data_IF_831922055541
#
_entry.id   IF_831922055541
#
_cell.length_a   1.000
_cell.length_b   1.000
_cell.length_c   1.000
_cell.angle_alpha   90.00
_cell.angle_beta   90.00
_cell.angle_gamma   90.00
#
_symmetry.space_group_name_H-M   'P 1'
#
loop_
_entity.id
_entity.type
_entity.pdbx_description
1 polymer ?
#
# COMPACT_ATOMS: atom_id res chain seq x y z
N UNK A 1 -24.57 -6.67 3.29
CA UNK A 1 -23.83 -7.75 2.36
C UNK A 1 -22.21 -7.46 2.60
N UNK A 2 -21.47 -9.65 2.73
CA UNK A 2 -19.86 -9.17 2.91
C UNK A 2 -19.30 -8.93 1.80
N UNK A 3 -18.04 -8.21 1.75
CA UNK A 3 -17.22 -7.68 0.83
C UNK A 3 -16.53 -8.91 0.54
N UNK A 4 -16.33 -9.30 -1.06
CA UNK A 4 -15.87 -10.01 -1.75
C UNK A 4 -14.35 -10.09 -1.10
N UNK A 5 -13.43 -8.91 -0.78
CA UNK A 5 -12.72 -8.73 -0.27
C UNK A 5 -11.54 -9.16 1.08
N UNK A 6 -10.91 -9.91 1.72
CA UNK A 6 -10.47 -10.04 3.19
C UNK A 6 -9.17 -9.96 3.39
N UNK A 7 -8.98 -9.50 4.36
CA UNK A 7 -7.03 -9.12 5.17
C UNK A 7 -7.11 -10.15 5.95
N UNK A 8 -6.10 -10.54 5.84
CA UNK A 8 -5.18 -11.15 7.21
C UNK A 8 -3.93 -10.97 7.56
N UNK A 9 -3.30 -11.35 8.08
CA UNK A 9 -2.20 -11.31 9.17
C UNK A 9 -1.14 -12.15 7.99
N UNK A 10 0.15 -11.40 7.17
CA UNK A 10 1.28 -12.05 7.02
C UNK A 10 2.03 -12.59 7.46
N UNK A 11 2.36 -13.82 7.73
CA UNK A 11 3.19 -14.73 8.55
C UNK A 11 4.53 -15.50 7.20
N UNK A 12 5.71 -16.10 7.90
CA UNK A 12 6.68 -16.23 7.19
C UNK A 12 5.89 -17.64 6.40
N UNK A 13 5.34 -18.41 6.36
CA UNK A 13 4.34 -19.07 5.79
C UNK A 13 3.97 -18.59 4.30
N UNK A 14 3.87 -17.53 4.05
CA UNK A 14 3.47 -16.57 2.95
C UNK A 14 5.01 -16.17 2.35
N UNK A 15 5.80 -16.30 2.56
CA UNK A 15 7.03 -15.72 1.79
C UNK A 15 7.77 -16.54 0.19
N UNK A 16 6.91 -17.95 0.44
CA UNK A 16 7.41 -18.55 -0.88
C UNK A 16 6.39 -17.80 -2.06
N UNK A 17 4.88 -17.37 -1.39
CA UNK A 17 3.96 -16.81 -2.23
C UNK A 17 4.80 -15.51 -2.59
N UNK A 18 5.05 -14.64 -1.76
CA UNK A 18 5.47 -13.22 -1.69
C UNK A 18 6.87 -13.28 -2.78
N UNK A 19 7.62 -13.66 -2.77
CA UNK A 19 8.81 -14.70 -3.94
C UNK A 19 8.37 -14.34 -4.77
N UNK A 20 7.20 -15.30 -5.45
CA UNK A 20 6.56 -15.53 -6.76
C UNK A 20 5.91 -13.78 -7.10
N UNK A 21 5.11 -13.40 -6.31
CA UNK A 21 4.43 -11.98 -6.59
C UNK A 21 5.31 -11.06 -7.24
N UNK A 22 6.49 -10.66 -6.01
CA UNK A 22 7.77 -9.79 -6.38
C UNK A 22 8.56 -10.26 -7.69
N UNK A 23 7.99 -11.22 -8.02
CA UNK A 23 8.89 -11.68 -9.36
C UNK A 23 8.13 -11.36 -10.77
N UNK A 24 6.67 -10.78 -10.70
CA UNK A 24 5.98 -10.58 -11.56
C UNK A 24 6.39 -9.27 -12.08
N UNK A 25 6.58 -9.26 -13.51
CA UNK A 25 7.34 -7.61 -14.38
C UNK A 25 6.56 -6.70 -13.97
N UNK A 26 5.28 -6.41 -13.41
CA UNK A 26 4.46 -5.24 -12.91
C UNK A 26 5.19 -4.69 -11.88
N UNK A 27 5.28 -6.24 -10.75
CA UNK A 27 5.76 -5.71 -9.58
C UNK A 27 7.26 -5.57 -9.34
N UNK A 28 8.09 -6.14 -10.47
CA UNK A 28 9.57 -5.65 -10.48
C UNK A 28 9.39 -3.85 -10.71
N UNK A 29 8.47 -3.56 -11.89
CA UNK A 29 9.19 -2.56 -12.13
C UNK A 29 9.02 -1.32 -11.54
N UNK A 30 8.22 -1.32 -10.66
CA UNK A 30 7.82 -0.33 -9.49
C UNK A 30 8.10 -0.96 -7.79
N UNK A 31 8.59 -2.03 -7.76
CA UNK A 31 8.93 -2.46 -6.63
C UNK A 31 10.75 -2.01 -6.63
N UNK A 32 10.86 -2.88 -7.56
CA UNK A 32 12.69 -3.24 -7.39
C UNK A 32 13.03 -4.67 -7.65
N UNK A 33 14.08 -4.69 -7.63
CA UNK A 33 14.84 -6.34 -7.50
C UNK A 33 13.92 -7.04 -6.43
N UNK A 34 13.53 -8.38 -6.58
CA UNK A 34 12.79 -9.11 -5.76
C UNK A 34 13.29 -9.68 -5.05
N UNK A 35 14.50 -9.89 -5.00
CA UNK A 35 15.51 -10.70 -4.17
C UNK A 35 15.72 -9.72 -2.77
N UNK A 36 15.96 -8.33 -2.89
CA UNK A 36 15.86 -7.30 -2.28
C UNK A 36 14.54 -7.04 -1.16
N UNK A 37 13.53 -6.80 -2.32
CA UNK A 37 12.57 -6.57 -1.52
C UNK A 37 12.11 -7.86 -0.51
N UNK A 38 12.32 -9.26 -1.33
CA UNK A 38 11.61 -10.21 -0.45
C UNK A 38 12.69 -10.29 1.00
N UNK A 39 13.96 -9.93 0.83
CA UNK A 39 14.40 -9.66 2.70
C UNK A 39 14.15 -8.68 3.33
N UNK A 40 13.61 -7.20 2.77
CA UNK A 40 13.26 -6.51 3.36
C UNK A 40 11.93 -6.93 4.13
N UNK A 41 10.59 -7.45 3.13
CA UNK A 41 10.01 -8.26 3.82
C UNK A 41 9.66 -9.51 5.19
N UNK A 42 11.02 -9.89 4.66
CA UNK A 42 11.11 -10.85 5.66
C UNK A 42 11.47 -10.37 6.73
N UNK A 43 12.07 -9.01 7.02
CA UNK A 43 12.41 -8.71 8.19
C UNK A 43 11.70 -8.12 8.88
N UNK A 44 10.79 -6.90 8.03
CA UNK A 44 9.53 -6.25 8.29
C UNK A 44 8.42 -7.73 9.30
N UNK A 45 8.49 -9.03 8.68
CA UNK A 45 7.84 -9.63 9.50
C UNK A 45 7.87 -9.61 10.95
N UNK A 46 9.20 -9.32 11.43
CA UNK A 46 9.06 -9.40 12.31
C UNK A 46 9.51 -7.59 13.44
N UNK A 47 8.81 -7.17 12.40
CA UNK A 47 9.54 -5.27 12.62
C UNK A 47 7.68 -5.03 13.65
N UNK A 48 7.23 -5.11 14.98
CA UNK A 48 6.08 -4.09 15.27
C UNK A 48 5.36 -3.12 14.98
N UNK A 49 6.48 -2.07 14.23
CA UNK A 49 5.67 -1.02 13.54
C UNK A 49 5.26 -1.20 12.42
N UNK A 50 5.38 -2.35 11.90
CA UNK A 50 4.79 -2.49 10.41
C UNK A 50 3.47 -3.52 10.70
N UNK A 51 2.66 -3.20 9.75
CA UNK A 51 1.69 -3.96 9.68
C UNK A 51 1.31 -4.79 8.25
N UNK A 52 1.54 -6.16 7.98
CA UNK A 52 1.43 -6.88 6.83
C UNK A 52 0.40 -7.42 6.58
N UNK A 53 -0.47 -7.59 5.14
CA UNK A 53 -1.44 -8.69 5.37
C UNK A 53 -1.63 -9.01 3.50
N UNK A 54 -2.24 -10.27 3.60
CA UNK A 54 -2.32 -10.66 2.72
C UNK A 54 -3.74 -10.85 1.66
N UNK A 55 -4.15 -9.90 0.81
CA UNK A 55 -5.91 -9.52 0.07
C UNK A 55 -5.56 -10.60 -0.57
N UNK A 56 -7.22 -11.50 -0.26
CA UNK A 56 -7.83 -12.20 -1.28
C UNK A 56 -9.19 -11.76 -1.51
N UNK A 57 -9.65 -11.94 -2.77
CA UNK A 57 -10.63 -11.95 -3.34
C UNK A 57 -11.37 -13.09 -3.75
N UNK A 58 -12.78 -13.36 -2.76
CA UNK A 58 -13.44 -14.67 -2.78
C UNK A 58 -12.43 -15.60 -2.20
N UNK A 59 -11.93 -15.38 -1.43
CA UNK A 59 -11.05 -16.26 -0.85
C UNK A 59 -9.71 -17.06 -1.46
N UNK A 60 -9.36 -16.04 -2.83
CA UNK A 60 -8.32 -16.36 -3.20
C UNK A 60 -6.59 -15.51 -2.97
N UNK A 61 -5.85 -15.54 -2.57
CA UNK A 61 -4.81 -14.58 -2.30
C UNK A 61 -4.50 -14.11 -3.45
N UNK A 62 -4.38 -12.22 -3.41
CA UNK A 62 -3.90 -12.15 -4.55
C UNK A 62 -2.98 -10.68 -4.61
N UNK A 63 -2.93 -9.99 -3.57
CA UNK A 63 -2.21 -8.75 -3.48
C UNK A 63 -1.63 -8.94 -1.91
N UNK A 64 -1.02 -8.05 -1.94
CA UNK A 64 -0.04 -7.46 -0.49
C UNK A 64 -0.47 -6.27 0.02
N UNK A 65 -0.62 -6.05 1.32
CA UNK A 65 -0.36 -4.33 1.58
C UNK A 65 0.03 -4.37 3.53
N UNK A 66 0.40 -3.05 3.30
CA UNK A 66 1.48 -2.99 4.29
C UNK A 66 1.32 -2.07 4.99
N UNK A 67 0.98 -1.51 6.03
CA UNK A 67 1.00 -0.08 6.36
C UNK A 67 1.54 0.34 7.67
N UNK A 68 2.26 1.52 7.99
CA UNK A 68 3.01 2.05 8.87
C UNK A 68 2.64 3.50 9.47
N UNK A 69 2.92 3.43 11.01
CA UNK A 69 2.80 5.18 11.28
C UNK A 69 3.48 6.03 10.28
N UNK A 70 2.97 6.94 9.87
CA UNK A 70 3.91 7.75 9.36
C UNK A 70 4.98 8.55 10.05
N UNK A 71 5.38 8.58 11.40
CA UNK A 71 6.35 9.16 12.20
C UNK A 71 7.10 7.60 12.66
N UNK A 72 6.61 6.71 11.91
CA UNK A 72 7.73 5.33 12.48
C UNK A 72 9.36 5.18 11.83
N UNK A 73 9.54 5.79 10.73
CA UNK A 73 10.83 6.38 9.63
C UNK A 73 10.54 7.46 9.12
N UNK A 74 11.74 8.28 9.75
CA UNK A 74 12.31 9.32 9.08
C UNK A 74 11.81 9.66 7.48
N UNK A 75 10.87 10.33 7.24
CA UNK A 75 10.58 10.68 5.65
C UNK A 75 10.03 11.76 5.53
N UNK A 76 11.14 13.12 4.96
CA UNK A 76 10.60 14.10 4.73
C UNK A 76 9.50 14.71 3.76
N UNK A 77 9.08 13.95 3.00
CA UNK A 77 7.82 14.39 2.42
C UNK A 77 5.89 13.40 3.66
N UNK A 78 7.05 13.03 4.69
CA UNK A 78 5.89 12.67 5.51
C UNK A 78 5.46 13.26 6.52
N UNK A 79 6.62 14.44 6.81
CA UNK A 79 6.95 14.87 8.40
C UNK A 79 5.74 15.34 9.12
N UNK A 80 5.45 16.60 7.91
CA UNK A 80 4.33 17.38 8.15
C UNK A 80 2.32 16.93 8.17
N UNK A 81 2.29 15.40 8.32
CA UNK A 81 1.33 14.59 8.68
C UNK A 81 1.07 14.59 10.06
N UNK A 82 -0.37 14.68 10.51
CA UNK A 82 -0.71 14.15 11.95
C UNK A 82 -0.36 13.05 12.35
N UNK A 83 0.19 12.91 13.63
CA UNK A 83 0.46 11.33 14.57
C UNK A 83 -0.72 11.13 14.01
N UNK A 84 -0.08 9.58 13.96
CA UNK A 84 -1.32 8.35 14.01
C UNK A 84 -1.38 8.13 12.72
N UNK A 85 -1.64 9.07 11.75
CA UNK A 85 -1.68 8.72 10.27
C UNK A 85 -0.76 7.50 9.77
N UNK A 86 -1.30 6.87 8.63
CA UNK A 86 -1.52 5.45 8.26
C UNK A 86 -0.67 5.48 7.20
N UNK A 87 0.59 5.04 6.67
CA UNK A 87 0.87 5.07 5.18
C UNK A 87 0.69 3.73 4.70
N UNK A 88 0.25 3.60 3.37
CA UNK A 88 0.17 2.23 2.78
C UNK A 88 1.18 2.24 1.62
N UNK A 89 1.83 0.66 1.77
CA UNK A 89 2.12 0.55 0.66
C UNK A 89 1.41 -0.72 0.02
N UNK A 90 1.32 -1.40 -0.99
CA UNK A 90 0.62 -2.04 -1.57
C UNK A 90 1.19 -2.44 -2.84
N UNK A 91 0.45 -3.96 -3.66
CA UNK A 91 0.90 -4.57 -4.97
C UNK A 91 0.00 -6.03 -5.23
N UNK A 92 -0.82 -5.75 -6.19
CA UNK A 92 -1.07 -6.99 -6.86
C UNK A 92 -0.28 -8.14 -7.57
N UNK A 93 -0.48 -8.69 -6.62
CA UNK A 93 0.99 -10.52 -7.30
C UNK A 93 0.19 -11.34 -8.11
N UNK A 94 -0.63 -11.11 -8.64
CA UNK A 94 -1.48 -12.12 -9.71
C UNK A 94 -1.91 -11.29 -10.96
N UNK A 95 -0.94 -11.61 -11.79
CA UNK A 95 -1.31 -10.64 -13.33
C UNK A 95 -2.27 -10.60 -13.65
N UNK A 96 -2.98 -11.66 -13.65
CA UNK A 96 -4.76 -12.07 -14.31
C UNK A 96 -5.45 -11.09 -13.25
N UNK A 97 -5.61 -10.64 -11.84
CA UNK A 97 -6.38 -9.39 -11.51
C UNK A 97 -5.65 -8.46 -11.69
N UNK A 98 -4.64 -8.00 -12.39
CA UNK A 98 -4.35 -6.80 -12.54
C UNK A 98 -4.92 -5.73 -13.47
N UNK A 99 -5.56 -4.40 -13.40
CA UNK A 99 -6.41 -3.95 -14.28
C UNK A 99 -7.33 -4.05 -14.62
N UNK A 100 -8.52 -4.64 -13.22
CA UNK A 100 -9.94 -4.74 -13.71
C UNK A 100 -10.38 -3.89 -11.98
N UNK A 101 -9.69 -2.88 -11.23
CA UNK A 101 -10.20 -2.43 -10.19
C UNK A 101 -10.28 -2.60 -8.51
N UNK A 102 -9.78 -3.97 -8.39
CA UNK A 102 -8.98 -4.43 -6.98
C UNK A 102 -8.42 -3.56 -6.61
N UNK A 103 -7.30 -3.50 -6.99
CA UNK A 103 -6.34 -2.64 -6.27
C UNK A 103 -7.54 -1.09 -5.63
N UNK A 104 -8.36 -0.39 -6.07
CA UNK A 104 -8.54 0.56 -6.10
C UNK A 104 -9.53 0.48 -4.96
N UNK A 105 -10.26 -0.60 -5.01
CA UNK A 105 -11.67 -1.33 -4.11
C UNK A 105 -10.87 -1.73 -2.92
N UNK A 106 -10.05 -2.82 -2.58
CA UNK A 106 -9.39 -3.07 -1.38
C UNK A 106 -8.60 -2.03 -1.02
N UNK A 107 -7.92 -0.81 -1.17
CA UNK A 107 -7.26 0.05 -0.80
C UNK A 107 -8.48 1.01 -0.24
N UNK A 108 -9.22 1.24 -0.73
CA UNK A 108 -10.27 2.42 -0.54
C UNK A 108 -11.07 1.64 1.19
N UNK A 109 -11.18 -0.12 1.54
CA UNK A 109 -12.13 -0.85 2.64
C UNK A 109 -10.79 -0.65 3.64
N UNK A 110 -9.60 -0.88 3.14
CA UNK A 110 -8.39 -0.79 4.07
C UNK A 110 -8.25 0.35 4.67
N UNK A 111 -8.41 1.80 3.90
CA UNK A 111 -8.05 2.85 4.62
C UNK A 111 -9.24 3.15 5.40
N UNK A 112 -10.35 2.70 4.56
CA UNK A 112 -11.61 3.02 5.52
C UNK A 112 -11.61 2.30 7.02
N UNK A 113 -11.05 1.04 7.03
CA UNK A 113 -10.78 0.49 8.42
C UNK A 113 -10.02 1.32 8.79
N UNK A 114 -8.67 1.24 8.71
CA UNK A 114 -7.67 2.17 9.45
C UNK A 114 -7.93 3.97 9.70
N UNK A 115 -8.87 4.21 9.30
CA UNK A 115 -9.43 5.52 9.55
C UNK A 115 -10.72 5.66 10.65
N UNK A 116 -11.32 4.30 10.87
CA UNK A 116 -12.53 3.88 11.44
C UNK A 116 -11.29 3.33 13.32
N UNK A 117 -10.37 2.76 12.65
CA UNK A 117 -9.47 2.54 13.94
C UNK A 117 -8.98 3.82 14.68
N UNK A 118 -9.18 5.12 14.47
CA UNK A 118 -8.52 5.97 14.65
C UNK A 118 -7.52 6.98 13.58
N UNK A 119 -6.89 6.43 13.03
CA UNK A 119 -6.12 7.29 11.91
C UNK A 119 -6.61 8.05 11.36
N UNK A 120 -6.20 9.41 11.58
CA UNK A 120 -6.25 11.13 11.04
C UNK A 120 -6.50 10.71 10.01
N UNK A 121 -5.32 10.11 8.93
CA UNK A 121 -5.15 10.63 7.41
C UNK A 121 -4.79 9.31 7.39
N UNK A 122 -4.88 8.59 5.82
CA UNK A 122 -4.26 7.30 5.51
C UNK A 122 -3.58 7.89 3.92
N UNK A 123 -2.21 7.79 3.75
CA UNK A 123 -1.35 8.28 2.36
C UNK A 123 -0.75 6.98 1.60
N UNK A 124 -0.70 7.41 0.38
CA UNK A 124 0.16 6.12 -0.21
C UNK A 124 0.66 7.28 -1.22
N UNK A 125 1.84 6.74 -1.87
CA UNK A 125 2.92 7.95 -2.39
C UNK A 125 3.69 7.00 -3.62
N UNK A 126 2.45 6.65 -4.74
CA UNK A 126 2.90 6.13 -5.97
C UNK A 126 4.26 7.03 -6.25
N UNK A 127 4.89 6.45 -7.46
CA UNK A 127 5.80 7.27 -8.37
C UNK A 127 5.05 7.97 -9.09
N UNK A 128 5.74 9.31 -9.44
CA UNK A 128 5.32 9.85 -10.44
C UNK A 128 4.13 10.06 -11.67
N UNK A 129 5.47 8.90 -11.89
CA UNK A 129 5.02 7.89 -13.31
C UNK A 129 4.35 7.01 -13.63
N UNK A 130 3.72 6.45 -12.11
CA UNK A 130 2.81 5.07 -12.29
C UNK A 130 1.50 5.92 -12.53
N UNK A 131 1.31 6.69 -13.21
CA UNK A 131 -0.11 6.76 -13.86
C UNK A 131 -1.42 5.56 -13.34
N UNK A 132 -1.25 4.45 -13.92
CA UNK A 132 -2.10 3.64 -13.48
C UNK A 132 -2.72 3.41 -12.24
N UNK A 133 -1.74 3.36 -11.03
CA UNK A 133 -1.61 3.17 -9.45
C UNK A 133 -2.45 4.68 -9.41
N UNK A 134 -1.81 5.66 -9.75
CA UNK A 134 -2.84 6.87 -9.51
C UNK A 134 -4.13 7.16 -9.53
N UNK A 135 -4.25 6.34 -10.90
CA UNK A 135 -5.70 6.63 -11.06
C UNK A 135 -6.24 5.61 -10.34
N UNK A 136 -6.46 4.39 -10.31
CA UNK A 136 -6.76 3.87 -9.15
C UNK A 136 -7.27 3.72 -7.35
N UNK A 137 -6.00 5.19 -7.49
CA UNK A 137 -6.04 5.28 -6.28
C UNK A 137 -6.91 6.58 -6.01
N UNK A 138 -7.17 7.46 -6.89
CA UNK A 138 -7.62 8.89 -7.15
C UNK A 138 -9.27 7.86 -7.10
N UNK A 139 -9.42 6.91 -7.91
CA UNK A 139 -10.97 6.05 -7.84
C UNK A 139 -11.17 5.76 -6.41
N UNK A 140 -10.16 5.48 -5.40
CA UNK A 140 -10.63 4.57 -4.35
C UNK A 140 -10.76 5.84 -3.40
N UNK A 141 -10.97 7.42 -3.33
CA UNK A 141 -11.14 8.17 -2.73
C UNK A 141 -9.65 9.14 -2.11
N UNK A 142 -8.32 8.40 -3.05
CA UNK A 142 -7.60 9.18 -2.73
C UNK A 142 -6.79 10.76 -3.19
N UNK A 143 -6.85 11.75 -2.63
CA UNK A 143 -6.31 12.92 -3.34
C UNK A 143 -5.15 13.09 -3.91
N UNK A 144 -5.03 12.97 -4.68
CA UNK A 144 -3.32 13.80 -5.24
C UNK A 144 -3.10 15.00 -4.56
N UNK A 145 -1.62 15.13 -4.66
CA UNK A 145 -1.03 16.40 -4.41
C UNK A 145 -0.14 16.78 -5.30
N UNK A 146 1.20 17.77 -5.03
CA UNK A 146 2.41 17.87 -6.16
C UNK A 146 2.92 16.86 -6.14
N UNK A 147 3.76 16.91 -7.23
CA UNK A 147 5.39 15.71 -6.98
C UNK A 147 6.18 16.43 -6.30
N UNK A 148 6.73 15.21 -5.57
CA UNK A 148 7.81 15.71 -4.44
C UNK A 148 8.91 15.04 -4.77
N UNK A 149 10.10 15.37 -4.20
CA UNK A 149 11.04 14.89 -4.57
C UNK A 149 11.46 13.65 -3.56
N UNK A 150 12.29 12.51 -3.46
CA UNK A 150 11.90 11.31 -2.67
C UNK A 150 13.40 10.70 -2.76
N UNK A 151 13.60 10.07 -1.85
CA UNK A 151 15.30 9.18 -2.44
C UNK A 151 14.80 8.22 -3.48
N UNK A 152 13.28 7.73 -3.74
CA UNK A 152 13.07 6.80 -4.67
C UNK A 152 12.35 7.26 -6.19
N UNK A 153 12.63 8.47 -5.68
CA UNK A 153 12.49 9.56 -7.34
C UNK A 153 11.23 10.39 -6.96
N UNK A 154 10.95 10.95 -8.28
CA UNK A 154 9.69 11.80 -8.38
C UNK A 154 8.39 10.91 -7.95
N UNK A 155 7.57 11.72 -6.65
CA UNK A 155 6.65 10.77 -6.06
C UNK A 155 5.31 11.73 -6.01
N UNK A 156 4.52 11.04 -5.74
CA UNK A 156 2.83 11.49 -5.54
C UNK A 156 2.15 11.18 -4.12
N UNK A 157 2.24 12.31 -3.38
CA UNK A 157 1.79 12.16 -1.81
C UNK A 157 0.11 11.98 -2.38
N UNK A 158 -0.49 10.92 -2.02
CA UNK A 158 -1.58 10.85 -2.41
C UNK A 158 -2.17 10.64 -0.62
N UNK A 159 -3.46 11.44 -0.36
CA UNK A 159 -4.35 11.51 0.78
C UNK A 159 -5.78 11.19 0.99
N UNK A 160 -6.55 10.14 1.83
CA UNK A 160 -7.51 9.46 1.78
C UNK A 160 -7.54 9.97 3.49
N UNK A 161 -9.31 10.65 3.44
CA UNK A 161 -9.72 11.18 4.47
C UNK A 161 -10.42 12.42 4.90
N UNK A 162 -10.72 12.79 5.88
CA UNK A 162 -11.41 14.33 5.82
C UNK A 162 -10.64 14.81 5.61
N UNK A 163 -11.14 16.40 4.71
CA UNK A 163 -10.17 17.50 4.05
C UNK A 163 -9.73 18.19 5.28
N UNK A 164 -8.51 18.54 5.31
CA UNK A 164 -8.07 19.66 6.18
C UNK A 164 -8.66 20.73 6.14
N UNK A 165 -9.12 21.56 6.79
CA UNK A 165 -8.72 23.39 6.94
C UNK A 165 -8.19 23.67 6.56
N UNK A 166 -8.04 24.12 5.13
CA UNK A 166 -7.15 25.06 4.73
C UNK A 166 -6.54 26.21 5.44
#
# INVERSE_FOLDING_TARGET
MLSPYSFRPATTGDLPRLRRWLSAPEVVRWWGDPRDELELLRADLNEPRMTMRIVSFNGRPFAYAQDYEVHAWPQAHLAHLPEGSRAIDSFIGLPSMMGRGHGGNYLRLLAERLCEEGAPLIVIDPAADNFRARRAYEKAGFRGGPVVATGEGPTVLMIFGPEQPG
#
